data_IF_822022444942
#
_entry.id   IF_822022444942
#
_cell.length_a   1.000
_cell.length_b   1.000
_cell.length_c   1.000
_cell.angle_alpha   90.00
_cell.angle_beta   90.00
_cell.angle_gamma   90.00
#
_symmetry.space_group_name_H-M   'P 1'
#
loop_
_entity.id
_entity.type
_entity.pdbx_description
1 polymer ?
#
# COMPACT_ATOMS: atom_id res chain seq x y z
N UNK A 1 2.67 8.96 -8.46
CA UNK A 1 1.21 8.61 -8.90
C UNK A 1 0.03 9.19 -8.29
N UNK A 2 -0.70 9.30 -9.34
CA UNK A 2 -2.27 9.81 -9.28
C UNK A 2 -3.26 8.85 -9.08
N UNK A 3 -4.13 9.49 -8.39
CA UNK A 3 -5.28 7.88 -8.03
C UNK A 3 -6.68 8.41 -8.18
N UNK A 4 -7.67 8.49 -8.68
CA UNK A 4 -8.89 8.94 -8.37
C UNK A 4 -9.72 7.83 -8.29
N UNK A 5 -10.76 7.86 -7.45
CA UNK A 5 -11.52 6.80 -6.75
C UNK A 5 -12.60 6.92 -7.62
N UNK A 6 -12.83 5.87 -7.78
CA UNK A 6 -14.53 5.37 -8.30
C UNK A 6 -15.24 4.49 -8.06
N UNK A 7 -16.75 4.54 -8.33
CA UNK A 7 -17.66 3.57 -7.93
C UNK A 7 -17.87 3.20 -6.22
N UNK A 8 -18.32 1.80 -5.95
CA UNK A 8 -18.81 1.19 -5.28
C UNK A 8 -18.12 2.15 -3.96
N UNK A 9 -18.27 2.73 -2.56
CA UNK A 9 -17.89 3.00 -1.54
C UNK A 9 -16.39 4.14 -2.14
N UNK A 10 -16.20 4.46 -2.96
CA UNK A 10 -15.24 5.67 -2.81
C UNK A 10 -14.72 6.44 -2.37
N UNK A 11 -15.67 7.34 -1.36
CA UNK A 11 -15.32 7.92 -0.36
C UNK A 11 -14.15 6.90 1.11
N UNK A 12 -15.00 5.91 1.45
CA UNK A 12 -14.60 5.44 2.45
C UNK A 12 -13.26 4.62 1.96
N UNK A 13 -13.01 4.04 0.65
CA UNK A 13 -12.08 4.05 -0.10
C UNK A 13 -10.94 4.52 -0.06
N UNK A 14 -11.47 6.03 -0.14
CA UNK A 14 -10.44 6.70 -0.23
C UNK A 14 -9.53 7.39 1.31
N UNK A 15 -10.59 7.59 1.95
CA UNK A 15 -10.50 8.02 3.61
C UNK A 15 -9.03 6.75 3.90
N UNK A 16 -9.80 5.22 3.80
CA UNK A 16 -9.31 4.63 4.27
C UNK A 16 -7.16 4.52 3.82
N UNK A 17 -7.39 4.28 2.10
CA UNK A 17 -5.78 4.62 1.74
C UNK A 17 -4.94 5.43 2.58
N UNK A 18 -5.56 7.13 2.71
CA UNK A 18 -5.29 7.45 3.21
C UNK A 18 -4.31 7.67 4.98
N UNK A 19 -5.09 6.54 5.64
CA UNK A 19 -4.95 6.41 7.09
C UNK A 19 -4.04 5.38 6.84
N UNK A 20 -3.95 4.48 6.32
CA UNK A 20 -3.22 3.53 6.30
C UNK A 20 -1.77 4.07 5.85
N UNK A 21 -2.19 4.51 4.53
CA UNK A 21 -0.58 5.22 4.37
C UNK A 21 0.25 5.88 5.55
N UNK A 22 -0.48 6.74 5.76
CA UNK A 22 0.03 7.51 7.14
C UNK A 22 0.49 6.64 8.01
N UNK A 23 -0.10 5.72 8.32
CA UNK A 23 -0.10 4.86 9.39
C UNK A 23 1.42 4.03 8.73
N UNK A 24 1.65 3.80 7.99
CA UNK A 24 2.87 2.96 7.71
C UNK A 24 4.09 3.68 7.70
N UNK A 25 3.63 4.97 7.17
CA UNK A 25 4.67 5.71 7.11
C UNK A 25 5.18 6.57 8.37
N UNK A 26 4.32 6.43 9.69
CA UNK A 26 4.52 6.92 11.27
C UNK A 26 5.21 5.55 11.40
N UNK A 27 5.06 4.34 11.10
CA UNK A 27 5.44 3.15 11.92
C UNK A 27 6.63 2.66 11.02
N UNK A 28 7.32 3.21 10.20
CA UNK A 28 8.50 3.35 9.57
C UNK A 28 8.48 2.68 7.98
N UNK A 29 7.90 1.83 7.54
CA UNK A 29 7.65 1.37 6.56
C UNK A 29 8.20 1.91 5.23
N UNK A 30 9.40 1.50 4.71
CA UNK A 30 9.95 2.08 3.63
C UNK A 30 9.17 1.04 2.39
N UNK A 31 8.72 0.39 1.83
CA UNK A 31 8.23 -0.47 1.45
C UNK A 31 6.66 -0.32 0.55
N UNK A 32 6.30 0.82 0.74
CA UNK A 32 4.70 1.59 0.19
C UNK A 32 4.92 2.84 -0.12
N UNK A 33 4.41 2.94 -1.09
CA UNK A 33 3.64 4.46 -1.71
C UNK A 33 3.86 5.39 -0.34
N UNK A 34 4.52 6.51 -0.62
CA UNK A 34 4.59 7.42 0.59
C UNK A 34 2.82 8.34 0.13
N UNK A 35 2.33 8.66 1.58
CA UNK A 35 1.61 9.88 1.04
C UNK A 35 2.16 11.65 0.57
N UNK A 36 1.79 11.86 -0.38
CA UNK A 36 2.29 13.04 -0.93
C UNK A 36 1.06 14.42 -0.59
N UNK A 37 0.31 14.16 -1.44
CA UNK A 37 -1.26 15.19 -1.10
C UNK A 37 -2.60 14.31 -1.29
N UNK A 38 -3.91 14.72 -1.16
CA UNK A 38 -5.18 14.59 -1.66
C UNK A 38 -6.01 15.75 -1.49
N UNK A 39 -6.81 15.78 -2.46
CA UNK A 39 -8.06 16.54 -2.59
C UNK A 39 -9.47 15.97 -2.36
N UNK A 40 -9.94 16.34 -1.30
CA UNK A 40 -11.29 15.78 -1.17
C UNK A 40 -12.38 15.66 -1.82
N UNK A 41 -12.62 16.93 -2.37
CA UNK A 41 -13.54 17.07 -3.55
C UNK A 41 -13.48 15.55 -4.59
N UNK A 42 -12.15 15.61 -5.35
CA UNK A 42 -12.18 14.61 -6.17
C UNK A 42 -11.91 12.87 -5.69
N UNK A 43 -11.53 12.83 -4.96
CA UNK A 43 -11.15 11.57 -4.51
C UNK A 43 -9.90 11.34 -4.88
N UNK A 44 -9.34 12.39 -4.99
CA UNK A 44 -7.92 12.63 -5.93
C UNK A 44 -6.61 12.15 -4.50
N UNK A 45 -5.55 11.02 -4.85
CA UNK A 45 -4.30 11.00 -4.03
C UNK A 45 -3.27 10.82 -4.87
N UNK A 46 -2.87 11.58 -4.37
CA UNK A 46 -1.03 11.59 -4.70
C UNK A 46 0.17 11.13 -4.26
N UNK A 47 0.65 9.89 -4.19
CA UNK A 47 1.94 8.82 -3.73
C UNK A 47 2.77 9.30 -4.76
N UNK A 48 3.71 8.61 -3.89
CA UNK A 48 5.12 8.61 -4.48
C UNK A 48 4.88 7.21 -5.13
N UNK A 49 6.48 7.12 -6.36
CA UNK A 49 6.29 5.94 -7.45
C UNK A 49 6.80 4.78 -6.53
N UNK A 50 6.23 3.70 -6.58
CA UNK A 50 6.99 2.65 -6.02
C UNK A 50 7.55 1.74 -7.24
N UNK A 51 7.77 1.99 -8.27
CA UNK A 51 8.38 1.24 -9.35
C UNK A 51 6.80 0.35 -10.51
N UNK A 52 7.75 -0.73 -11.09
CA UNK A 52 6.50 -1.36 -11.72
C UNK A 52 5.81 -2.56 -11.04
N UNK A 53 5.30 -3.54 -11.97
CA UNK A 53 4.71 -4.86 -11.48
C UNK A 53 6.04 -5.40 -11.41
N UNK A 54 5.68 -6.68 -10.99
CA UNK A 54 6.42 -7.86 -10.74
C UNK A 54 5.89 -9.03 -11.08
N UNK A 55 5.98 -9.47 -12.21
CA UNK A 55 5.26 -10.07 -12.65
C UNK A 55 5.87 -12.28 -12.15
N UNK A 56 7.27 -11.59 -12.16
CA UNK A 56 7.83 -12.86 -11.69
C UNK A 56 8.13 -13.48 -10.59
N UNK A 57 7.44 -12.70 -9.63
CA UNK A 57 7.60 -12.86 -8.00
C UNK A 57 7.29 -14.01 -7.92
N UNK A 58 8.41 -14.93 -6.54
CA UNK A 58 7.63 -16.44 -6.34
C UNK A 58 6.66 -16.13 -5.37
N UNK A 59 5.57 -17.27 -5.36
CA UNK A 59 4.71 -17.20 -4.10
C UNK A 59 5.14 -17.37 -3.05
N UNK A 60 6.67 -17.52 -2.64
CA UNK A 60 7.08 -17.39 -1.42
C UNK A 60 7.66 -16.52 -0.97
N UNK A 61 7.97 -15.38 -2.03
CA UNK A 61 8.31 -13.90 -1.75
C UNK A 61 7.05 -12.83 -1.40
N UNK A 62 6.10 -13.30 -2.17
CA UNK A 62 4.88 -13.21 -1.83
C UNK A 62 4.14 -12.66 -0.67
N UNK A 63 4.36 -14.13 0.04
CA UNK A 63 4.13 -14.32 1.44
C UNK A 63 4.54 -13.81 2.28
N UNK A 64 5.94 -13.84 2.40
CA UNK A 64 6.43 -13.35 3.33
C UNK A 64 6.55 -12.00 3.22
N UNK A 65 6.61 -10.96 2.13
CA UNK A 65 5.79 -9.64 1.99
C UNK A 65 4.62 -9.41 2.74
N UNK A 66 3.71 -9.81 2.52
CA UNK A 66 2.74 -9.47 3.95
C UNK A 66 2.41 -10.22 4.84
N UNK A 67 3.24 -11.04 4.72
CA UNK A 67 3.51 -11.73 6.53
C UNK A 67 3.98 -10.41 7.59
N UNK A 68 4.92 -9.71 6.60
CA UNK A 68 5.81 -8.53 7.44
C UNK A 68 5.29 -7.27 7.40
N UNK A 69 4.51 -6.95 6.30
CA UNK A 69 3.75 -6.14 6.47
C UNK A 69 2.56 -6.41 7.81
N UNK A 70 2.15 -7.26 8.15
CA UNK A 70 1.22 -7.56 9.00
C UNK A 70 2.33 -7.76 10.62
N UNK A 71 2.71 -8.67 10.27
CA UNK A 71 3.49 -8.47 11.93
C UNK A 71 4.65 -7.57 12.52
N UNK A 72 5.55 -6.83 11.22
CA UNK A 72 6.18 -5.66 11.80
C UNK A 72 5.76 -4.36 11.32
N UNK A 73 4.37 -4.02 10.74
CA UNK A 73 3.88 -2.56 10.56
C UNK A 73 2.65 -2.74 11.20
N UNK A 74 1.82 -3.71 11.50
CA UNK A 74 0.72 -4.14 11.84
C UNK A 74 -1.11 -3.66 11.10
N UNK A 75 -0.90 -3.87 9.43
CA UNK A 75 -1.34 -3.74 8.12
C UNK A 75 -1.72 -4.87 7.84
N UNK A 76 -2.88 -5.61 7.66
CA UNK A 76 -3.33 -7.01 7.00
C UNK A 76 -3.81 -6.07 5.90
N UNK A 77 -3.32 -6.91 4.71
CA UNK A 77 -3.94 -6.50 2.98
C UNK A 77 -5.04 -7.42 3.11
N UNK A 78 -6.04 -6.79 2.33
CA UNK A 78 -6.92 -7.37 1.70
C UNK A 78 -6.88 -8.39 0.72
N UNK A 79 -6.03 -8.18 -0.42
CA UNK A 79 -5.78 -9.07 -1.49
C UNK A 79 -4.44 -9.33 -1.64
N UNK A 80 -3.60 -10.35 -0.84
CA UNK A 80 -2.17 -10.28 -0.56
C UNK A 80 -1.96 -11.44 -1.84
N UNK A 81 -1.56 -10.75 -2.86
CA UNK A 81 -1.64 -11.41 -4.14
C UNK A 81 -0.32 -10.78 -5.18
N UNK A 82 0.30 -11.15 -5.96
CA UNK A 82 1.48 -10.35 -6.74
C UNK A 82 0.96 -9.37 -7.80
N UNK A 83 -0.32 -8.95 -7.82
CA UNK A 83 -0.93 -8.05 -8.46
C UNK A 83 -0.68 -6.68 -7.66
N UNK A 84 -0.45 -6.29 -6.70
CA UNK A 84 -0.32 -5.49 -5.66
C UNK A 84 1.13 -5.65 -5.16
N UNK A 85 1.90 -6.28 -5.78
CA UNK A 85 3.50 -6.50 -5.25
C UNK A 85 4.39 -5.51 -7.21
N UNK A 86 5.30 -4.45 -6.73
CA UNK A 86 6.02 -3.94 -7.84
C UNK A 86 7.22 -3.80 -7.21
N UNK A 87 8.51 -3.69 -8.27
CA UNK A 87 9.90 -3.82 -8.07
C UNK A 87 10.34 -2.35 -7.75
N UNK A 88 10.66 -1.87 -7.40
CA UNK A 88 11.32 -0.29 -7.70
C UNK A 88 12.82 -0.46 -7.17
N UNK A 89 12.99 -0.28 -8.56
CA UNK A 89 14.55 -0.44 -9.74
C UNK A 89 15.66 0.25 -8.37
N UNK A 90 15.20 1.67 -8.18
CA UNK A 90 15.91 2.63 -7.49
C UNK A 90 16.48 2.50 -6.38
N UNK A 91 15.38 2.16 -5.40
CA UNK A 91 15.55 1.37 -4.22
C UNK A 91 16.07 0.03 -4.11
N UNK A 92 15.62 -0.81 -5.12
CA UNK A 92 16.56 -2.41 -5.21
C UNK A 92 15.79 -2.95 -4.13
N UNK A 93 14.28 -2.97 -4.53
CA UNK A 93 13.37 -3.85 -3.00
C UNK A 93 11.88 -4.26 -4.12
N UNK A 94 11.32 -4.77 -3.40
CA UNK A 94 9.44 -5.01 -3.71
C UNK A 94 8.99 -3.89 -2.82
N UNK A 95 7.73 -3.43 -2.93
CA UNK A 95 6.72 -2.59 -2.61
C UNK A 95 5.80 -3.26 -2.83
N UNK A 96 4.69 -2.89 -1.89
CA UNK A 96 3.30 -3.23 -1.94
C UNK A 96 2.84 -2.15 -1.36
N UNK A 97 1.54 -1.94 -2.84
CA UNK A 97 0.80 -1.46 -3.26
C UNK A 97 -0.87 -1.26 -2.80
N UNK A 98 -1.66 -0.44 -2.82
CA UNK A 98 -3.49 -0.68 -3.17
C UNK A 98 -3.78 -1.11 -1.74
N UNK A 99 -3.91 -0.30 -1.14
CA UNK A 99 -4.10 -0.33 0.47
C UNK A 99 -5.46 0.39 1.31
N UNK A 100 -6.94 0.87 -0.33
CA UNK A 100 -7.71 1.28 0.23
C UNK A 100 -8.75 0.19 0.87
N UNK A 101 -8.72 -1.23 0.63
CA UNK A 101 -9.70 -1.79 1.77
C UNK A 101 -8.24 -2.58 2.97
N UNK A 102 -7.80 -2.43 3.03
CA UNK A 102 -6.46 -2.95 4.07
C UNK A 102 -7.11 -2.45 5.35
N UNK A 103 -6.98 -3.27 6.57
CA UNK A 103 -7.45 -3.21 8.03
C UNK A 103 -5.80 -3.11 8.56
N UNK A 104 -5.91 -1.69 9.36
CA UNK A 104 -4.99 -1.34 10.68
C UNK A 104 -5.60 -2.25 11.96
N UNK A 105 -4.23 -2.73 12.06
CA UNK A 105 -4.08 -3.55 13.55
C UNK A 105 -3.83 -2.90 14.84
N UNK A 106 -3.53 -3.36 15.63
CA UNK A 106 -3.53 -2.36 17.03
C UNK A 106 -1.55 -2.34 16.81
N UNK A 107 -1.27 -1.93 17.63
CA UNK A 107 0.17 -1.68 17.71
C UNK A 107 1.22 -2.73 16.73
N UNK A 108 1.90 -2.55 16.22
CA UNK A 108 3.07 -3.58 15.31
C UNK A 108 3.46 -4.15 16.32
N UNK A 109 4.04 -5.96 16.28
CA UNK A 109 5.00 -6.45 17.19
C UNK A 109 6.16 -7.02 16.99
#
# INVERSE_FOLDING_TARGET
VHKYFRGTDKETRFDNEIVILKALEERGCENVPRYIESEDSELHLVTSNCGSPAPNISQKKTDKLFLELEEKFGVRHDDPFPRNITYDGKAGQFCIIDFELATLLDAPR
#
